data_IF_831156625555
#
_entry.id   IF_831156625555
#
_cell.length_a   1.000
_cell.length_b   1.000
_cell.length_c   1.000
_cell.angle_alpha   90.00
_cell.angle_beta   90.00
_cell.angle_gamma   90.00
#
_symmetry.space_group_name_H-M   'P 1'
#
loop_
_entity.id
_entity.type
_entity.pdbx_description
1 polymer ?
#
# COMPACT_ATOMS: atom_id res chain seq x y z
N UNK A 1 -1.34 -6.05 28.24
CA UNK A 1 -1.42 -7.26 27.52
C UNK A 1 -0.83 -7.23 26.49
N UNK A 2 -0.42 -8.56 25.62
CA UNK A 2 -0.28 -8.64 24.07
C UNK A 2 -1.32 -7.63 23.37
N UNK A 3 -0.74 -6.94 22.17
CA UNK A 3 -1.66 -6.58 21.15
C UNK A 3 -1.91 -7.99 20.52
N UNK A 4 -3.09 -7.81 20.34
CA UNK A 4 -4.19 -8.96 19.23
C UNK A 4 -4.49 -8.22 17.84
N UNK A 5 -3.09 -8.75 16.88
CA UNK A 5 -3.74 -8.13 15.90
C UNK A 5 -4.92 -8.88 15.00
N UNK A 6 -5.87 -8.17 13.83
CA UNK A 6 -6.64 -9.19 13.24
C UNK A 6 -5.80 -10.06 11.96
N UNK A 7 -6.65 -10.90 11.63
CA UNK A 7 -6.44 -12.25 10.99
C UNK A 7 -6.49 -12.10 8.94
N UNK A 8 -6.37 -13.15 8.55
CA UNK A 8 -6.87 -13.47 7.50
C UNK A 8 -8.16 -14.11 7.30
N UNK A 9 -8.71 -14.13 8.65
CA UNK A 9 -10.14 -14.53 7.96
C UNK A 9 -11.15 -13.03 8.26
N UNK A 10 -10.82 -12.11 9.38
CA UNK A 10 -11.14 -10.20 9.45
C UNK A 10 -10.57 -9.60 8.24
N UNK A 11 -9.64 -10.42 7.41
CA UNK A 11 -9.07 -9.06 5.92
C UNK A 11 -9.53 -9.95 5.00
N UNK A 12 -9.31 -9.19 3.75
CA UNK A 12 -9.34 -9.88 2.63
C UNK A 12 -8.25 -10.20 1.54
N UNK A 13 -7.24 -10.64 2.20
CA UNK A 13 -5.91 -10.73 1.21
C UNK A 13 -6.35 -11.84 0.47
N UNK A 14 -6.70 -13.04 1.09
CA UNK A 14 -6.68 -14.45 0.57
C UNK A 14 -7.79 -14.39 -0.65
N UNK A 15 -8.72 -13.45 -1.16
CA UNK A 15 -9.69 -13.37 -2.11
C UNK A 15 -8.47 -12.26 -2.93
N UNK A 16 -7.44 -11.39 -2.84
CA UNK A 16 -6.89 -10.45 -3.40
C UNK A 16 -5.42 -10.95 -4.35
N UNK A 17 -5.12 -11.92 -3.58
CA UNK A 17 -3.56 -12.66 -4.15
C UNK A 17 -3.88 -12.93 -4.99
N UNK A 18 -2.51 -13.11 -6.06
CA UNK A 18 -2.46 -13.44 -7.31
C UNK A 18 -2.05 -15.06 -7.07
N UNK A 19 -2.33 -15.72 -7.67
CA UNK A 19 -1.85 -17.41 -7.74
C UNK A 19 -1.39 -17.27 -8.75
N UNK A 20 0.10 -17.82 -8.67
CA UNK A 20 1.43 -18.28 -9.56
C UNK A 20 0.78 -19.22 -10.04
N UNK A 21 1.10 -19.59 -11.47
CA UNK A 21 0.74 -20.63 -12.21
C UNK A 21 1.98 -21.14 -12.77
N UNK A 22 2.36 -22.55 -12.94
CA UNK A 22 3.12 -23.08 -12.95
C UNK A 22 3.89 -22.99 -14.80
N UNK A 23 5.11 -22.57 -14.95
CA UNK A 23 5.21 -22.31 -16.66
C UNK A 23 4.71 -21.04 -17.24
N UNK A 24 4.08 -19.61 -16.46
CA UNK A 24 3.50 -18.17 -16.27
C UNK A 24 4.30 -17.60 -15.60
N UNK A 25 5.04 -16.58 -16.61
CA UNK A 25 5.58 -14.99 -15.99
C UNK A 25 4.76 -14.50 -15.31
N UNK A 26 5.30 -12.74 -14.73
CA UNK A 26 4.48 -12.24 -14.52
C UNK A 26 4.42 -11.00 -15.68
N UNK A 27 3.10 -10.73 -16.22
CA UNK A 27 2.87 -9.57 -16.91
C UNK A 27 2.22 -8.44 -16.61
N UNK A 28 2.61 -7.21 -17.21
CA UNK A 28 2.08 -6.19 -16.23
C UNK A 28 0.73 -6.05 -16.88
N UNK A 29 -0.23 -5.53 -15.85
CA UNK A 29 -1.78 -5.58 -16.04
C UNK A 29 -2.08 -4.10 -16.60
N UNK A 30 -3.40 -3.73 -17.42
CA UNK A 30 -2.98 -2.70 -17.79
C UNK A 30 -3.44 -1.24 -17.03
N UNK A 31 -3.89 -1.55 -15.52
CA UNK A 31 -3.68 -0.22 -14.77
C UNK A 31 -2.28 0.17 -14.18
N UNK A 32 -1.07 -1.17 -14.69
CA UNK A 32 0.51 -0.92 -13.58
C UNK A 32 0.85 -0.14 -15.16
N UNK A 33 0.40 -0.37 -16.35
CA UNK A 33 1.07 0.54 -17.79
C UNK A 33 1.01 1.69 -17.80
N UNK A 34 -0.54 1.62 -17.09
CA UNK A 34 -0.87 3.41 -17.49
C UNK A 34 -0.63 3.94 -16.18
N UNK A 35 -1.09 3.40 -14.84
CA UNK A 35 -0.37 4.52 -14.07
C UNK A 35 1.05 4.29 -13.19
N UNK A 36 1.87 3.23 -13.26
CA UNK A 36 2.81 3.03 -12.31
C UNK A 36 4.16 2.78 -13.42
N UNK A 37 3.89 2.21 -14.59
CA UNK A 37 4.96 1.85 -15.11
C UNK A 37 5.68 3.01 -15.79
N UNK A 38 5.17 4.13 -16.56
CA UNK A 38 5.60 5.54 -16.96
C UNK A 38 6.04 6.06 -15.70
N UNK A 39 6.36 6.09 -14.40
CA UNK A 39 7.25 6.36 -13.46
C UNK A 39 7.89 5.67 -12.88
N UNK A 40 7.92 4.64 -13.06
CA UNK A 40 9.21 3.02 -12.50
C UNK A 40 9.84 3.29 -13.91
N UNK A 41 9.89 3.45 -15.00
CA UNK A 41 10.56 2.37 -16.36
C UNK A 41 9.55 3.57 -17.39
N UNK A 42 9.79 4.68 -17.97
CA UNK A 42 8.73 5.47 -19.22
C UNK A 42 9.72 5.20 -20.45
N UNK A 43 10.82 4.47 -20.48
CA UNK A 43 10.59 3.31 -22.32
C UNK A 43 11.09 2.22 -22.27
N UNK A 44 9.55 1.89 -21.32
CA UNK A 44 9.58 0.33 -21.35
C UNK A 44 8.33 0.43 -22.04
N UNK A 45 8.66 -0.64 -23.32
CA UNK A 45 7.69 -0.92 -24.52
C UNK A 45 6.26 -0.97 -24.09
N UNK A 46 5.86 -1.82 -22.99
CA UNK A 46 4.22 -2.01 -22.62
C UNK A 46 3.82 -0.63 -21.53
N UNK A 47 4.78 0.41 -21.98
CA UNK A 47 4.11 2.06 -21.26
C UNK A 47 2.78 2.14 -22.23
N UNK A 48 1.60 2.60 -21.48
CA UNK A 48 0.27 3.54 -21.89
C UNK A 48 0.38 5.04 -21.43
N UNK A 49 1.21 5.52 -22.45
CA UNK A 49 0.87 7.41 -22.12
C UNK A 49 -0.32 7.56 -22.02
N UNK A 50 -1.50 7.57 -22.45
CA UNK A 50 -2.68 8.32 -22.52
C UNK A 50 -3.66 6.86 -23.05
N UNK A 51 -5.20 7.04 -22.53
CA UNK A 51 -6.13 6.23 -23.23
C UNK A 51 -6.91 7.61 -23.39
N UNK A 52 -7.73 7.14 -24.37
CA UNK A 52 -8.89 8.33 -24.73
C UNK A 52 -10.14 7.94 -23.51
N UNK A 53 -10.41 9.59 -23.23
CA UNK A 53 -11.50 9.46 -22.46
C UNK A 53 -10.94 9.01 -20.57
N UNK A 54 -10.07 9.02 -20.35
CA UNK A 54 -8.80 8.59 -19.13
C UNK A 54 -8.04 10.19 -18.55
N UNK A 55 -8.30 10.42 -17.48
CA UNK A 55 -7.23 11.66 -16.96
C UNK A 55 -5.73 11.54 -16.73
N UNK A 56 -5.66 10.05 -17.44
CA UNK A 56 -4.20 9.97 -17.22
C UNK A 56 -3.30 10.41 -18.49
N UNK A 57 -2.01 11.07 -18.16
CA UNK A 57 -0.97 11.41 -19.30
C UNK A 57 0.62 10.95 -18.59
N UNK A 58 1.27 9.51 -19.17
CA UNK A 58 2.67 9.65 -18.78
C UNK A 58 2.54 9.23 -17.07
N UNK A 59 1.61 8.56 -16.54
CA UNK A 59 1.49 8.08 -15.35
C UNK A 59 1.16 9.26 -14.01
N UNK A 60 0.88 10.51 -14.83
CA UNK A 60 0.09 11.52 -13.96
C UNK A 60 -1.57 11.92 -14.74
N UNK A 61 -2.38 12.30 -13.67
CA UNK A 61 -3.30 13.06 -14.09
C UNK A 61 -3.85 14.49 -13.72
N UNK A 62 -4.39 15.19 -14.80
CA UNK A 62 -4.52 16.87 -14.17
C UNK A 62 -5.32 17.28 -13.27
N UNK A 63 -6.34 16.56 -13.23
CA UNK A 63 -6.97 16.58 -11.66
C UNK A 63 -6.50 16.44 -10.09
N UNK A 64 -5.99 17.53 -9.57
CA UNK A 64 -5.88 15.97 -8.36
C UNK A 64 -6.96 15.42 -7.06
N UNK A 65 -6.19 14.51 -6.69
CA UNK A 65 -7.14 13.46 -6.46
C UNK A 65 -6.77 13.06 -4.74
N UNK A 66 -7.83 12.83 -4.21
CA UNK A 66 -7.53 13.08 -3.05
C UNK A 66 -7.97 11.43 -2.25
N UNK A 67 -7.31 10.97 -1.46
CA UNK A 67 -7.13 9.76 -0.68
C UNK A 67 -7.04 10.20 0.83
N UNK A 68 -7.93 9.51 1.72
CA UNK A 68 -7.25 9.26 2.98
C UNK A 68 -6.82 7.80 2.77
N UNK A 69 -5.35 8.19 3.69
CA UNK A 69 -4.17 7.22 4.32
C UNK A 69 -3.59 7.03 5.59
N UNK A 70 -3.22 5.52 5.57
CA UNK A 70 -2.71 5.45 6.90
C UNK A 70 -1.02 5.75 6.37
N UNK A 71 -0.12 6.96 6.87
CA UNK A 71 1.38 7.24 6.53
C UNK A 71 2.36 5.51 7.64
N UNK A 72 3.50 4.73 6.67
CA UNK A 72 3.82 4.43 7.64
C UNK A 72 5.56 4.98 7.93
N UNK A 73 5.92 4.98 9.05
CA UNK A 73 6.91 5.72 9.57
C UNK A 73 8.05 4.63 8.90
N UNK A 74 8.70 5.73 8.22
CA UNK A 74 10.58 5.31 7.29
C UNK A 74 11.32 4.54 8.38
N UNK A 75 11.43 4.90 9.35
CA UNK A 75 12.04 4.55 10.60
C UNK A 75 11.78 3.51 11.21
N UNK A 76 10.70 2.36 11.12
CA UNK A 76 10.27 1.63 11.11
C UNK A 76 10.64 0.43 10.34
N UNK A 77 10.62 0.63 8.82
CA UNK A 77 11.17 -0.21 8.25
C UNK A 77 12.65 -0.51 8.39
N UNK A 78 13.33 0.58 8.72
CA UNK A 78 14.99 1.09 8.53
C UNK A 78 15.43 0.11 9.76
N UNK A 79 14.80 0.35 10.71
CA UNK A 79 15.09 -0.46 12.32
C UNK A 79 14.63 -1.95 12.36
N UNK A 80 13.67 -2.37 11.44
CA UNK A 80 13.60 -3.78 11.24
C UNK A 80 14.50 -4.87 10.61
N UNK A 81 14.94 -5.85 11.06
CA UNK A 81 16.36 -6.31 10.95
C UNK A 81 15.22 -7.89 9.87
N UNK A 82 13.94 -8.18 10.10
CA UNK A 82 13.06 -9.10 9.20
C UNK A 82 13.09 -8.31 8.12
N UNK A 83 12.77 -7.12 7.87
CA UNK A 83 12.99 -6.24 6.76
C UNK A 83 14.00 -6.21 5.67
N UNK A 84 15.50 -6.38 6.47
CA UNK A 84 16.38 -5.91 5.72
C UNK A 84 17.23 -7.50 5.47
N UNK A 85 16.56 -8.59 5.79
CA UNK A 85 16.88 -9.87 5.76
C UNK A 85 16.09 -10.32 4.47
N UNK A 86 14.56 -9.80 4.43
CA UNK A 86 14.21 -9.54 3.33
C UNK A 86 14.38 -9.25 1.91
N UNK A 87 14.74 -7.89 1.81
CA UNK A 87 15.39 -7.00 1.02
C UNK A 87 16.52 -7.58 0.61
N UNK A 88 17.75 -8.68 1.72
CA UNK A 88 18.77 -8.87 1.03
C UNK A 88 18.48 -10.22 0.28
N UNK A 89 17.10 -11.12 0.49
CA UNK A 89 17.22 -12.23 0.02
C UNK A 89 16.37 -11.76 -1.40
N UNK A 90 15.52 -10.70 -1.64
CA UNK A 90 15.23 -10.23 -3.36
C UNK A 90 16.33 -9.64 -3.85
N UNK A 91 17.43 -8.88 -3.32
CA UNK A 91 18.33 -8.08 -3.97
C UNK A 91 19.48 -9.64 -4.45
N UNK A 92 19.59 -10.68 -3.86
CA UNK A 92 20.09 -11.73 -4.54
C UNK A 92 19.27 -13.39 -5.13
N UNK A 93 18.10 -12.60 -5.89
CA UNK A 93 16.91 -13.41 -6.36
C UNK A 93 17.56 -12.82 -8.04
N UNK A 94 17.16 -13.98 -8.76
CA UNK A 94 17.45 -14.09 -10.18
C UNK A 94 16.84 -12.67 -10.89
N UNK A 95 15.35 -12.40 -10.19
CA UNK A 95 14.77 -11.42 -10.64
C UNK A 95 14.88 -9.64 -10.14
N UNK A 96 16.28 -9.69 -9.11
CA UNK A 96 16.61 -8.62 -8.80
C UNK A 96 16.68 -7.56 -9.28
N UNK A 97 17.58 -7.57 -10.28
CA UNK A 97 17.86 -6.47 -11.61
C UNK A 97 16.08 -5.98 -12.25
N UNK A 98 15.13 -6.45 -12.34
CA UNK A 98 13.54 -6.42 -12.66
C UNK A 98 13.00 -5.42 -11.04
N UNK A 99 13.81 -5.23 -10.16
CA UNK A 99 12.74 -4.11 -9.21
C UNK A 99 13.56 -2.96 -9.20
N UNK A 100 12.64 -1.82 -9.48
CA UNK A 100 13.02 -0.31 -9.38
C UNK A 100 13.80 -0.25 -8.14
N UNK A 101 14.96 -0.56 -7.38
CA UNK A 101 15.10 0.09 -6.03
C UNK A 101 15.41 1.57 -5.91
N UNK A 102 15.88 2.17 -6.89
CA UNK A 102 15.43 3.86 -6.71
C UNK A 102 14.26 4.18 -6.45
N UNK A 103 12.90 3.46 -6.43
CA UNK A 103 11.81 3.55 -6.56
C UNK A 103 11.55 3.79 -4.62
N UNK A 104 12.23 2.59 -4.18
CA UNK A 104 12.27 2.25 -2.48
C UNK A 104 12.69 3.49 -1.70
N UNK A 105 13.74 3.84 -2.43
CA UNK A 105 14.49 5.11 -1.94
C UNK A 105 13.62 6.14 -2.21
N UNK A 106 13.09 6.63 -3.26
CA UNK A 106 12.33 7.88 -3.66
C UNK A 106 11.14 7.74 -2.63
N UNK A 107 10.56 6.91 -2.63
CA UNK A 107 9.14 6.84 -1.76
C UNK A 107 9.18 6.33 -0.29
N UNK A 108 10.33 6.36 0.55
CA UNK A 108 10.82 5.71 1.94
C UNK A 108 9.85 6.95 2.75
N UNK A 109 10.05 8.20 2.53
CA UNK A 109 9.20 9.39 3.56
C UNK A 109 7.94 9.22 3.16
N UNK A 110 7.48 9.14 2.01
CA UNK A 110 5.59 8.29 1.67
C UNK A 110 4.82 7.07 1.64
N UNK A 111 5.77 6.48 2.56
CA UNK A 111 4.87 4.88 2.42
C UNK A 111 3.52 5.04 2.80
N UNK A 112 3.12 4.56 2.59
CA UNK A 112 1.47 4.30 3.01
C UNK A 112 0.66 3.38 2.73
N UNK A 113 -0.65 3.27 3.21
CA UNK A 113 -1.82 2.34 2.40
C UNK A 113 -2.99 3.42 2.13
N UNK A 114 -3.56 3.18 1.48
CA UNK A 114 -4.92 4.05 1.08
C UNK A 114 -5.81 3.09 1.94
N UNK A 115 -6.78 4.06 2.71
CA UNK A 115 -7.69 3.69 3.26
C UNK A 115 -9.49 3.67 2.60
N UNK A 116 -9.25 4.92 1.85
CA UNK A 116 -10.26 5.79 0.81
C UNK A 116 -9.96 6.28 -0.41
N UNK A 117 -10.27 6.11 -1.31
CA UNK A 117 -9.75 6.78 -2.42
C UNK A 117 -11.22 7.64 -2.80
N UNK A 118 -10.84 8.59 -4.24
CA UNK A 118 -11.81 9.04 -5.13
C UNK A 118 -12.69 9.93 -3.85
N UNK A 119 -12.55 10.69 -2.29
CA UNK A 119 -12.97 11.58 -1.91
C UNK A 119 -12.70 13.04 -3.03
N UNK A 120 -13.89 13.56 -3.13
CA UNK A 120 -14.31 14.93 -3.74
C UNK A 120 -13.61 15.59 -3.03
N UNK A 121 -13.47 17.47 -3.22
CA UNK A 121 -13.16 18.41 -2.83
C UNK A 121 -13.88 18.74 -2.16
N UNK A 122 -15.68 19.02 -2.16
CA UNK A 122 -16.69 19.16 -1.72
C UNK A 122 -16.27 18.79 -0.23
N UNK A 123 -16.22 17.32 -0.14
CA UNK A 123 -16.35 16.74 0.68
C UNK A 123 -15.20 16.30 1.92
N UNK A 124 -14.12 16.84 1.72
CA UNK A 124 -12.53 17.10 2.56
C UNK A 124 -12.82 17.24 4.36
N UNK A 125 -13.60 18.40 4.46
CA UNK A 125 -13.91 19.03 5.57
C UNK A 125 -14.77 18.21 6.36
N UNK A 126 -15.36 17.66 5.76
CA UNK A 126 -16.19 16.52 6.36
C UNK A 126 -15.67 15.00 6.59
N UNK A 127 -15.11 15.17 5.70
CA UNK A 127 -14.33 13.66 5.70
C UNK A 127 -13.00 13.77 6.72
N UNK A 128 -12.40 15.05 7.37
CA UNK A 128 -11.38 15.19 8.34
C UNK A 128 -12.06 15.26 9.96
N UNK A 129 -13.44 15.79 9.96
CA UNK A 129 -14.05 15.36 11.11
C UNK A 129 -14.39 14.14 11.52
N UNK A 130 -15.23 13.69 10.70
CA UNK A 130 -15.27 12.08 10.69
C UNK A 130 -14.20 11.37 11.43
N UNK A 131 -13.08 11.50 10.85
CA UNK A 131 -11.78 10.68 10.99
C UNK A 131 -11.63 10.88 12.12
N UNK A 132 -11.55 12.51 12.33
CA UNK A 132 -10.89 13.17 14.05
C UNK A 132 -11.98 12.64 14.79
N UNK A 133 -13.25 12.76 15.03
CA UNK A 133 -14.02 12.21 16.42
C UNK A 133 -13.93 10.74 16.28
N UNK A 134 -13.50 9.94 15.09
CA UNK A 134 -13.59 8.20 15.10
C UNK A 134 -12.08 7.69 15.92
N UNK A 135 -10.92 8.60 15.71
CA UNK A 135 -9.74 8.71 16.24
C UNK A 135 -9.61 9.04 17.61
N UNK A 136 -10.67 9.61 18.14
CA UNK A 136 -10.52 10.69 19.30
C UNK A 136 -11.22 8.78 20.11
N UNK A 137 -12.20 8.24 19.44
CA UNK A 137 -12.56 7.46 20.36
C UNK A 137 -12.13 6.03 20.05
N UNK A 138 -11.15 5.33 19.27
CA UNK A 138 -10.57 4.78 19.22
C UNK A 138 -9.01 4.78 19.35
N UNK A 139 -8.52 5.62 19.56
CA UNK A 139 -6.92 6.43 19.67
C UNK A 139 -6.02 5.85 18.58
N UNK A 140 -4.55 5.70 18.87
CA UNK A 140 -3.36 5.34 18.27
C UNK A 140 -3.53 3.51 18.10
N UNK A 141 -3.29 3.49 16.43
CA UNK A 141 -3.42 1.88 16.46
C UNK A 141 -2.40 1.67 15.70
N UNK A 142 -2.29 0.35 16.69
CA UNK A 142 -0.93 -0.68 16.31
C UNK A 142 -1.02 -1.00 15.13
N UNK A 143 -0.34 -1.52 14.43
CA UNK A 143 -0.07 -2.17 12.90
C UNK A 143 1.08 -2.96 12.84
N UNK A 144 0.76 -4.58 12.47
CA UNK A 144 1.99 -4.89 11.85
C UNK A 144 1.79 -5.12 10.44
N UNK A 145 3.03 -4.89 9.67
CA UNK A 145 3.26 -5.58 8.40
C UNK A 145 3.82 -6.81 8.02
N UNK A 146 2.86 -7.62 7.46
CA UNK A 146 3.65 -9.03 7.08
C UNK A 146 4.53 -9.31 5.73
N UNK A 147 4.95 -10.68 5.34
CA UNK A 147 5.66 -10.66 4.38
C UNK A 147 5.29 -10.06 3.04
N UNK A 148 5.90 -9.91 1.47
CA UNK A 148 5.63 -9.07 0.56
C UNK A 148 4.32 -9.95 0.13
N UNK A 149 3.49 -9.27 -0.29
CA UNK A 149 2.15 -9.53 -1.45
C UNK A 149 2.01 -8.91 -2.70
N UNK A 150 1.76 -10.05 -3.67
CA UNK A 150 1.46 -9.71 -4.74
C UNK A 150 0.07 -9.46 -5.10
N UNK A 151 -0.67 -8.53 -5.62
CA UNK A 151 -2.08 -8.96 -5.93
C UNK A 151 -2.51 -9.11 -6.69
N UNK A 152 -3.86 -9.41 -7.63
CA UNK A 152 -4.75 -9.52 -9.04
C UNK A 152 -4.76 -8.50 -9.77
N UNK A 153 -4.15 -7.30 -9.32
CA UNK A 153 -4.20 -5.65 -9.78
C UNK A 153 -3.22 -4.92 -9.76
N UNK A 154 -2.56 -4.41 -10.86
CA UNK A 154 -1.33 -3.62 -10.77
C UNK A 154 0.31 -4.46 -10.45
N UNK A 155 0.18 -5.52 -11.29
CA UNK A 155 1.08 -7.01 -11.24
C UNK A 155 2.80 -6.60 -11.32
N UNK A 156 2.68 -5.34 -11.46
CA UNK A 156 4.04 -4.75 -11.28
C UNK A 156 4.65 -4.57 -10.07
N UNK A 157 3.75 -4.63 -8.78
CA UNK A 157 3.87 -3.93 -7.49
C UNK A 157 4.11 -5.55 -6.73
N UNK A 158 4.78 -5.25 -5.48
CA UNK A 158 4.83 -6.00 -4.24
C UNK A 158 4.38 -5.37 -3.08
N UNK A 159 3.21 -5.12 -2.22
CA UNK A 159 3.12 -5.03 -1.59
C UNK A 159 3.10 -5.28 -0.13
N UNK A 160 3.20 -4.80 1.32
CA UNK A 160 3.30 -5.43 2.52
C UNK A 160 1.45 -5.15 2.69
N UNK A 161 0.91 -6.13 3.52
CA UNK A 161 -0.27 -6.61 3.95
C UNK A 161 -0.40 -6.21 5.53
N UNK A 162 -1.20 -4.95 5.56
CA UNK A 162 -1.28 -4.48 7.16
C UNK A 162 -2.38 -5.35 7.69
N UNK A 163 -1.92 -5.54 8.80
CA UNK A 163 -2.77 -5.99 9.72
C UNK A 163 -2.90 -5.29 11.35
N UNK A 164 -4.10 -4.49 11.34
CA UNK A 164 -4.16 -3.78 12.58
C UNK A 164 -4.56 -4.36 13.75
N UNK A 165 -4.64 -3.55 15.26
CA UNK A 165 -5.10 -3.99 15.83
C UNK A 165 -6.48 -4.63 15.97
N UNK A 166 -6.62 -5.93 16.70
CA UNK A 166 -7.95 -6.10 16.60
C UNK A 166 -8.39 -5.88 17.93
N UNK A 167 -9.36 -4.37 18.08
CA UNK A 167 -10.08 -3.28 19.22
C UNK A 167 -11.45 -4.31 19.41
N UNK A 168 -11.90 -4.72 20.33
CA UNK A 168 -12.87 -5.82 20.63
C UNK A 168 -13.45 -6.11 19.80
N UNK A 169 -13.12 -7.00 18.87
CA UNK A 169 -13.42 -7.98 18.01
C UNK A 169 -13.67 -7.43 16.49
N UNK A 170 -13.57 -5.89 16.44
CA UNK A 170 -12.87 -5.23 15.17
C UNK A 170 -11.81 -4.31 14.79
N UNK A 171 -11.54 -3.97 13.54
CA UNK A 171 -11.25 -3.41 12.52
C UNK A 171 -10.84 -2.43 12.55
N UNK A 172 -10.14 -1.44 13.01
CA UNK A 172 -10.52 0.23 13.63
C UNK A 172 -10.33 1.17 12.29
N UNK A 173 -9.78 0.28 11.19
CA UNK A 173 -9.84 1.43 10.18
C UNK A 173 -11.46 1.32 9.24
N UNK A 174 -11.55 -0.14 9.37
CA UNK A 174 -13.04 -0.62 8.64
C UNK A 174 -14.03 0.46 9.85
N UNK A 175 -14.25 0.57 10.87
CA UNK A 175 -15.10 2.30 11.33
C UNK A 175 -14.68 3.46 11.28
N UNK A 176 -13.36 3.71 10.54
CA UNK A 176 -12.70 4.92 9.91
C UNK A 176 -13.50 4.98 8.61
N UNK A 177 -13.30 3.95 7.93
CA UNK A 177 -14.31 3.81 6.59
C UNK A 177 -15.78 4.01 6.99
N UNK A 178 -16.10 3.46 7.89
CA UNK A 178 -17.41 3.50 7.98
C UNK A 178 -17.64 5.17 8.20
N UNK A 179 -17.18 5.55 9.43
CA UNK A 179 -17.60 7.02 9.45
C UNK A 179 -17.24 8.06 8.49
N UNK A 180 -16.54 8.05 7.30
CA UNK A 180 -16.66 8.88 6.07
C UNK A 180 -17.62 8.04 4.97
N UNK A 181 -18.72 6.81 5.22
CA UNK A 181 -19.20 6.84 4.15
C UNK A 181 -18.94 5.56 3.26
N UNK A 182 -17.56 5.27 3.45
CA UNK A 182 -16.79 4.41 2.80
C UNK A 182 -17.21 2.80 3.34
N UNK A 183 -17.68 1.64 1.91
CA UNK A 183 -17.59 0.28 2.83
C UNK A 183 -15.91 0.07 3.23
N UNK A 184 -16.24 -0.81 4.13
CA UNK A 184 -15.00 -1.67 4.83
C UNK A 184 -14.28 -2.43 3.85
N UNK A 185 -12.89 -1.71 2.98
CA UNK A 185 -12.53 -2.85 2.12
C UNK A 185 -11.79 -4.16 2.82
N UNK A 186 -11.34 -3.89 3.96
CA UNK A 186 -10.31 -4.63 4.37
C UNK A 186 -9.25 -4.72 3.68
N UNK A 187 -8.96 -4.51 3.07
CA UNK A 187 -7.72 -4.87 2.07
C UNK A 187 -6.77 -3.58 2.12
N UNK A 188 -5.86 -3.42 3.19
CA UNK A 188 -4.34 -2.34 3.33
C UNK A 188 -3.42 -2.83 2.81
N UNK A 189 -2.71 -1.75 1.82
CA UNK A 189 -1.53 -2.73 1.21
C UNK A 189 -0.74 -1.10 1.06
N UNK A 190 0.47 -1.26 1.50
CA UNK A 190 1.64 -0.55 1.45
C UNK A 190 2.34 -1.22 0.14
N UNK A 191 2.41 -0.34 -1.04
CA UNK A 191 3.17 -0.59 -2.22
C UNK A 191 4.49 -0.54 -2.04
N UNK A 192 5.36 -1.17 -1.98
CA UNK A 192 7.04 -1.33 -1.56
C UNK A 192 8.01 -0.94 -2.85
N UNK A 193 7.54 -2.52 -3.22
CA UNK A 193 8.15 -2.78 -4.74
C UNK A 193 7.60 -2.61 -6.23
N UNK A 194 8.27 -2.41 -6.50
CA UNK A 194 7.81 -1.89 -8.43
C UNK A 194 8.67 -2.62 -9.35
N UNK A 195 8.15 -3.25 -10.40
CA UNK A 195 9.32 -3.91 -10.85
C UNK A 195 9.33 -3.08 -12.36
N UNK A 196 10.19 -2.64 -13.14
CA UNK A 196 10.96 -2.29 -14.56
C UNK A 196 10.39 -2.82 -15.69
N UNK A 197 10.57 -4.22 -14.91
CA UNK A 197 9.97 -5.25 -16.58
C UNK A 197 9.73 -6.52 -15.65
N UNK A 198 8.55 -6.98 -16.51
CA UNK A 198 7.96 -8.06 -16.91
C UNK A 198 8.83 -9.38 -16.22
N UNK A 199 8.35 -10.34 -15.15
CA UNK A 199 9.46 -11.92 -14.93
C UNK A 199 8.77 -12.82 -15.89
N UNK A 200 10.26 -13.40 -16.39
CA UNK A 200 10.01 -15.08 -17.16
C UNK A 200 9.24 -15.93 -16.06
N UNK A 201 9.09 -16.91 -16.60
CA UNK A 201 8.36 -17.98 -15.40
C UNK A 201 9.16 -18.95 -14.97
N UNK A 202 10.63 -18.32 -14.86
CA UNK A 202 11.54 -18.93 -13.59
C UNK A 202 11.64 -17.69 -12.47
N UNK A 203 12.40 -16.49 -12.66
CA UNK A 203 11.51 -15.56 -12.02
C UNK A 203 10.33 -15.40 -11.43
N UNK A 204 9.36 -15.75 -11.89
CA UNK A 204 7.81 -15.77 -11.25
C UNK A 204 7.99 -16.93 -10.39
N UNK A 205 8.33 -17.69 -10.75
CA UNK A 205 8.61 -19.04 -9.43
C UNK A 205 9.60 -18.65 -8.45
N UNK A 206 10.27 -18.15 -8.93
CA UNK A 206 11.36 -17.55 -7.67
C UNK A 206 10.82 -16.58 -6.91
N UNK A 207 10.07 -15.39 -7.69
CA UNK A 207 9.25 -14.69 -6.87
C UNK A 207 8.27 -15.32 -5.44
N UNK A 208 7.77 -16.73 -6.45
CA UNK A 208 6.26 -17.29 -5.78
C UNK A 208 7.09 -17.59 -4.51
N UNK A 209 8.05 -18.98 -4.50
CA UNK A 209 8.94 -18.89 -3.25
C UNK A 209 9.27 -18.25 -2.38
N UNK A 210 9.77 -16.63 -2.77
CA UNK A 210 10.27 -16.37 -2.04
C UNK A 210 8.88 -15.33 -1.30
N UNK A 211 7.62 -15.01 -1.58
CA UNK A 211 6.47 -14.64 -1.16
C UNK A 211 5.69 -15.94 0.05
N UNK A 212 5.95 -17.10 0.02
CA UNK A 212 5.46 -18.14 0.43
C UNK A 212 6.66 -18.36 1.69
N UNK A 213 7.53 -18.17 1.63
CA UNK A 213 8.41 -18.24 2.40
C UNK A 213 8.65 -17.34 3.59
N UNK A 214 7.84 -15.90 3.27
CA UNK A 214 8.31 -14.74 4.31
C UNK A 214 6.81 -14.46 4.27
N UNK A 215 5.38 -15.55 3.67
CA UNK A 215 3.88 -14.58 3.90
C UNK A 215 3.53 -14.27 5.24
N UNK A 216 4.03 -15.10 6.19
CA UNK A 216 3.55 -14.81 7.46
C UNK A 216 4.78 -14.59 8.70
N UNK A 217 5.58 -13.70 8.23
CA UNK A 217 6.88 -13.19 9.23
C UNK A 217 5.86 -11.73 9.55
N UNK A 218 6.24 -11.92 9.89
CA UNK A 218 6.12 -9.97 10.70
C UNK A 218 7.69 -9.29 10.28
N UNK A 219 7.30 -8.61 9.21
CA UNK A 219 8.30 -7.61 8.85
C UNK A 219 8.66 -6.02 9.85
N UNK A 220 7.31 -5.64 9.90
CA UNK A 220 7.54 -4.32 10.50
C UNK A 220 5.86 -4.34 11.32
N UNK A 221 6.47 -4.24 12.82
CA UNK A 221 5.58 -3.25 14.10
C UNK A 221 5.42 -1.76 14.21
N UNK A 222 4.76 -1.45 14.18
CA UNK A 222 4.69 0.30 14.12
C UNK A 222 3.07 0.85 14.82
N UNK A 223 3.04 1.94 15.43
CA UNK A 223 2.07 2.46 15.73
C UNK A 223 1.66 3.78 14.96
N UNK A 224 0.36 3.93 14.24
CA UNK A 224 0.07 5.13 13.73
C UNK A 224 -0.70 6.10 14.79
N UNK A 225 0.17 7.29 14.60
CA UNK A 225 -0.26 8.07 15.55
C UNK A 225 -1.22 9.26 14.94
N UNK A 226 -1.54 9.03 13.58
CA UNK A 226 -2.45 9.88 12.83
C UNK A 226 -2.61 9.29 11.31
N UNK A 227 -4.10 9.77 10.46
CA UNK A 227 -4.04 9.63 9.28
C UNK A 227 -3.99 10.84 9.02
N UNK A 228 -3.97 10.83 7.42
CA UNK A 228 -3.62 11.56 6.42
C UNK A 228 -4.78 11.69 4.93
N UNK A 229 -5.18 13.32 4.84
CA UNK A 229 -6.02 13.42 3.82
C UNK A 229 -4.22 13.77 2.56
N UNK A 230 -4.25 12.81 1.78
CA UNK A 230 -3.33 13.49 0.60
C UNK A 230 -4.37 13.89 -0.88
N UNK A 231 -3.60 14.84 -1.24
CA UNK A 231 -4.13 15.73 -2.44
C UNK A 231 -2.32 15.17 -3.51
N UNK A 232 -2.91 14.40 -4.22
CA UNK A 232 -2.12 13.70 -5.28
C UNK A 232 -2.56 14.41 -6.88
N UNK A 233 -1.16 13.71 -7.81
CA UNK A 233 -1.30 13.81 -8.84
C UNK A 233 -0.81 12.34 -10.04
N UNK A 234 -0.42 11.71 -9.10
CA UNK A 234 0.37 10.15 -9.62
C UNK A 234 -0.55 9.08 -8.61
N UNK A 235 -0.30 7.58 -8.85
CA UNK A 235 -0.59 6.37 -7.74
C UNK A 235 0.14 5.98 -7.56
N UNK A 236 1.77 6.64 -7.46
CA UNK A 236 2.88 6.85 -6.66
C UNK A 236 2.98 7.67 -5.28
N UNK A 237 1.97 8.42 -5.21
CA UNK A 237 2.20 9.74 -4.50
C UNK A 237 3.45 10.45 -4.38
N UNK A 238 4.20 10.43 -5.44
CA UNK A 238 5.39 11.11 -5.60
C UNK A 238 5.27 13.14 -5.94
N UNK A 239 3.98 13.57 -6.02
CA UNK A 239 3.58 14.39 -6.14
C UNK A 239 2.85 15.07 -4.72
N UNK A 240 2.65 14.19 -3.79
CA UNK A 240 1.53 14.09 -3.04
C UNK A 240 2.06 15.35 -1.69
N UNK A 241 0.67 16.19 -1.26
CA UNK A 241 0.89 16.75 0.01
C UNK A 241 -0.21 16.57 0.84
N UNK A 242 0.33 17.10 1.91
CA UNK A 242 -0.55 16.54 3.01
C UNK A 242 -1.79 18.13 2.77
N UNK A 243 -3.31 17.31 2.95
CA UNK A 243 -3.97 18.25 2.68
C UNK A 243 -4.66 18.22 4.26
N UNK A 244 -5.20 17.26 4.83
CA UNK A 244 -5.45 17.53 6.68
C UNK A 244 -4.59 16.52 7.21
N UNK A 245 -4.26 16.43 8.28
CA UNK A 245 -3.58 15.44 9.28
C UNK A 245 -4.34 15.25 10.53
N UNK A 246 -4.84 14.11 11.23
CA UNK A 246 -5.72 13.67 11.97
C UNK A 246 -5.31 12.79 12.78
N UNK A 247 -5.01 13.19 13.89
CA UNK A 247 -4.51 12.32 14.98
C UNK A 247 -5.34 12.38 16.22
N UNK A 248 -5.68 11.31 16.91
CA UNK A 248 -6.24 10.98 18.29
C UNK A 248 -6.04 12.78 19.01
N UNK A 249 -7.07 13.32 19.93
CA UNK A 249 -7.38 14.41 20.85
C UNK A 249 -6.47 13.42 22.29
N UNK A 250 -5.75 13.22 23.10
CA UNK A 250 -5.75 12.22 24.45
C UNK A 250 -7.02 12.94 25.27
N UNK A 251 -7.78 11.91 25.59
CA UNK A 251 -8.89 12.19 26.73
C UNK A 251 -8.27 12.99 27.67
N UNK A 252 -8.46 14.16 28.12
CA UNK A 252 -7.48 14.82 29.37
C UNK A 252 -8.48 13.77 30.16
N UNK A 253 -7.58 13.98 31.13
CA UNK A 253 -8.37 12.59 32.38
C UNK A 253 -8.23 13.43 33.21
#
# INVERSE_FOLDING_TARGET
MPIIYCDDEMMAYRSAKRIFQLGEGVVFDEGYRLAHLPLVNAGHPAVISEVEGRDYRNGTYEKTRYALVMPISAAAFLESDELQALELAMKSSGFAPKIAWEMCELRRSRLHATLASGISEADLDRCAAAVQDRLDEIGSISVCLKGPFQGTRNTGRIYFPVYPQNIRGEDPFALVQKSIGVAPTKLYLVGYYHMRNELDPLEARELAELIDRWRDRIVVTTTIPFLELYATNDDLALSARVHAKMSPRGRLA
#
